data_IF_154180891107
#
_entry.id   IF_154180891107
#
_cell.length_a   1.000
_cell.length_b   1.000
_cell.length_c   1.000
_cell.angle_alpha   90.00
_cell.angle_beta   90.00
_cell.angle_gamma   90.00
#
_symmetry.space_group_name_H-M   'P 1'
#
loop_
_entity.id
_entity.type
_entity.pdbx_description
1 polymer ?
#
# COMPACT_ATOMS: atom_id res chain seq x y z
N UNK A 1 67.05 -24.12 71.83
CA UNK A 1 67.46 -25.60 70.93
C UNK A 1 65.91 -26.41 70.84
N UNK A 2 66.23 -27.00 69.32
CA UNK A 2 65.07 -27.82 68.99
C UNK A 2 63.88 -27.43 68.12
N UNK A 3 63.03 -27.84 67.71
CA UNK A 3 62.87 -28.72 66.40
C UNK A 3 61.55 -28.27 65.78
N UNK A 4 61.63 -28.32 64.16
CA UNK A 4 60.53 -28.44 63.29
C UNK A 4 59.46 -29.39 63.76
N UNK A 5 58.36 -29.52 63.44
CA UNK A 5 57.46 -29.88 61.93
C UNK A 5 56.17 -30.62 61.98
N UNK A 6 55.75 -29.71 61.34
CA UNK A 6 54.38 -30.86 60.34
C UNK A 6 53.25 -31.18 60.81
N UNK A 7 52.01 -31.26 60.20
CA UNK A 7 51.08 -31.40 59.77
C UNK A 7 49.57 -31.11 60.44
N UNK A 8 48.62 -30.72 59.80
CA UNK A 8 47.40 -30.50 59.72
C UNK A 8 46.20 -30.99 60.31
N UNK A 9 45.55 -30.22 60.79
CA UNK A 9 43.86 -30.68 60.15
C UNK A 9 43.31 -29.07 60.36
N UNK A 10 42.98 -28.49 58.81
CA UNK A 10 41.38 -27.99 58.79
C UNK A 10 40.85 -26.78 59.58
N UNK A 11 40.40 -25.58 58.91
CA UNK A 11 40.09 -25.40 58.10
C UNK A 11 38.99 -24.03 58.26
N UNK A 12 39.62 -23.27 56.62
CA UNK A 12 39.51 -21.54 56.65
C UNK A 12 37.66 -21.64 57.10
N UNK A 13 37.33 -20.35 58.00
CA UNK A 13 36.52 -20.52 58.04
C UNK A 13 36.20 -18.95 57.13
N UNK A 14 36.17 -19.19 55.84
CA UNK A 14 36.13 -17.65 55.05
C UNK A 14 34.83 -17.34 54.84
N UNK A 15 33.98 -15.95 55.16
CA UNK A 15 32.73 -15.44 55.15
C UNK A 15 31.82 -16.32 53.91
N UNK A 16 31.06 -17.04 53.59
CA UNK A 16 29.51 -16.90 52.97
C UNK A 16 29.02 -15.58 53.06
N UNK A 17 29.17 -14.60 52.25
CA UNK A 17 28.48 -13.84 52.21
C UNK A 17 27.19 -14.63 50.59
N UNK A 18 26.26 -14.62 51.00
CA UNK A 18 24.94 -14.75 50.66
C UNK A 18 24.46 -14.19 49.38
N UNK A 19 24.91 -14.29 47.99
CA UNK A 19 24.81 -13.27 46.77
C UNK A 19 23.88 -15.00 46.44
N UNK A 20 22.56 -14.36 46.48
CA UNK A 20 21.42 -14.26 45.61
C UNK A 20 21.81 -13.96 44.80
N UNK A 21 21.62 -14.47 43.50
CA UNK A 21 21.63 -14.06 41.76
C UNK A 21 20.34 -14.64 41.65
N UNK A 22 19.32 -13.06 41.82
CA UNK A 22 18.13 -13.36 40.99
C UNK A 22 18.20 -13.56 39.54
N UNK A 23 18.54 -14.90 39.25
CA UNK A 23 18.60 -14.70 37.67
C UNK A 23 17.01 -14.73 36.91
N UNK A 24 17.04 -13.13 36.92
CA UNK A 24 15.87 -12.66 35.87
C UNK A 24 16.30 -13.17 34.73
N UNK A 25 15.53 -14.36 33.88
CA UNK A 25 15.67 -14.35 32.72
C UNK A 25 14.92 -13.40 31.85
N UNK A 26 16.17 -12.63 31.33
CA UNK A 26 15.58 -11.27 30.46
C UNK A 26 13.90 -12.10 29.52
N UNK A 27 13.13 -11.52 29.94
CA UNK A 27 11.67 -11.63 28.96
C UNK A 27 11.85 -11.00 27.61
N UNK A 28 11.99 -11.11 26.23
CA UNK A 28 12.05 -10.45 25.25
C UNK A 28 10.59 -9.58 25.45
N UNK A 29 10.08 -8.90 25.38
CA UNK A 29 9.05 -8.31 24.53
C UNK A 29 8.56 -8.17 23.22
N UNK A 30 8.39 -8.70 22.46
CA UNK A 30 8.25 -8.27 21.14
C UNK A 30 6.92 -7.59 20.80
N UNK A 31 6.48 -6.29 21.02
CA UNK A 31 5.87 -5.77 19.95
C UNK A 31 6.03 -5.25 18.66
N UNK A 32 4.55 -5.64 17.80
CA UNK A 32 4.85 -5.58 16.45
C UNK A 32 4.41 -3.96 16.42
N UNK A 33 5.34 -2.94 16.48
CA UNK A 33 5.45 -1.46 15.57
C UNK A 33 4.56 -1.86 14.59
N UNK A 34 3.84 -1.08 14.40
CA UNK A 34 2.60 -0.99 12.82
C UNK A 34 3.65 0.27 12.17
N UNK A 35 3.93 -0.54 10.90
CA UNK A 35 5.04 0.42 10.25
C UNK A 35 3.91 1.69 9.20
N UNK A 36 4.15 2.58 9.04
CA UNK A 36 4.10 3.49 8.52
C UNK A 36 3.61 3.72 6.85
N UNK A 37 2.60 3.60 6.52
CA UNK A 37 2.55 3.31 4.84
C UNK A 37 2.09 4.58 4.26
N UNK A 38 2.32 4.43 2.92
CA UNK A 38 2.46 5.13 1.96
C UNK A 38 1.62 4.71 0.86
N UNK A 39 0.47 5.05 0.15
CA UNK A 39 -0.01 4.26 -1.01
C UNK A 39 0.22 5.03 -2.60
N UNK A 40 0.75 3.80 -3.51
CA UNK A 40 1.11 4.31 -4.64
C UNK A 40 0.06 4.49 -5.82
N UNK A 41 -0.15 5.64 -6.42
CA UNK A 41 -1.06 5.76 -7.20
C UNK A 41 -2.21 7.11 -6.76
N UNK A 42 -1.71 7.35 -5.83
CA UNK A 42 -2.53 8.80 -4.83
C UNK A 42 -1.75 9.67 -3.95
N UNK A 43 -2.50 10.44 -3.46
CA UNK A 43 -1.52 11.60 -3.14
C UNK A 43 -1.50 11.29 -1.07
N UNK A 44 -0.31 11.00 -0.86
CA UNK A 44 -0.44 11.10 0.23
C UNK A 44 -0.03 12.46 1.61
N UNK A 45 -0.59 12.87 2.04
CA UNK A 45 -0.64 13.97 3.21
C UNK A 45 0.32 13.35 4.04
N UNK A 46 0.82 14.06 4.30
CA UNK A 46 2.34 14.03 5.37
C UNK A 46 2.27 15.50 6.18
N UNK A 47 2.11 15.46 7.84
CA UNK A 47 2.30 16.91 8.70
C UNK A 47 3.38 16.29 9.13
N UNK A 48 4.60 17.10 9.24
CA UNK A 48 5.96 17.48 10.13
C UNK A 48 5.75 18.78 10.68
N UNK A 49 5.95 18.24 12.04
CA UNK A 49 6.38 19.41 13.21
C UNK A 49 7.85 18.69 13.80
N UNK A 50 8.71 20.46 14.62
CA UNK A 50 9.71 19.64 14.98
C UNK A 50 9.60 20.57 16.22
N UNK A 51 10.00 20.10 17.15
CA UNK A 51 10.13 21.15 18.15
C UNK A 51 11.17 22.14 18.61
N UNK A 52 10.58 23.24 18.80
CA UNK A 52 11.61 24.65 18.67
C UNK A 52 11.86 25.18 17.45
N UNK A 53 11.35 24.57 15.94
CA UNK A 53 11.93 25.10 14.92
C UNK A 53 10.18 25.45 13.94
N UNK A 54 10.53 26.85 13.28
CA UNK A 54 8.77 26.84 12.55
C UNK A 54 8.70 25.92 11.54
N UNK A 55 7.58 25.63 11.53
CA UNK A 55 7.14 25.27 10.35
C UNK A 55 7.56 25.52 8.45
N UNK A 56 7.66 26.78 8.61
CA UNK A 56 8.26 27.92 7.39
C UNK A 56 9.74 27.78 7.40
N UNK A 57 10.67 26.98 7.73
CA UNK A 57 11.92 26.67 7.92
C UNK A 57 11.70 25.19 7.69
N UNK A 58 10.92 24.09 8.02
CA UNK A 58 11.15 22.91 7.74
C UNK A 58 10.85 22.45 5.79
N UNK A 59 11.97 21.55 5.93
CA UNK A 59 11.57 21.45 4.69
C UNK A 59 11.39 19.71 4.21
N UNK A 60 11.02 19.00 3.81
CA UNK A 60 11.18 17.56 3.53
C UNK A 60 11.56 17.05 2.29
N UNK A 61 12.42 16.17 2.20
CA UNK A 61 12.95 15.43 0.80
C UNK A 61 12.77 14.00 0.83
N UNK A 62 12.77 13.41 -0.23
CA UNK A 62 12.81 11.99 -0.44
C UNK A 62 14.90 11.75 -0.52
N UNK A 63 15.09 10.84 0.96
CA UNK A 63 16.21 10.47 1.41
C UNK A 63 16.59 8.56 0.06
N UNK A 64 15.35 8.03 0.19
CA UNK A 64 15.80 6.54 -0.38
C UNK A 64 14.40 6.87 -1.24
N UNK A 65 14.63 5.68 -2.12
CA UNK A 65 13.09 5.40 -2.87
C UNK A 65 12.67 6.40 -4.03
N UNK A 66 12.19 6.52 -4.93
CA UNK A 66 11.46 7.51 -5.73
C UNK A 66 10.09 7.60 -5.21
N UNK A 67 9.99 9.09 -5.12
CA UNK A 67 9.00 9.45 -4.84
C UNK A 67 8.70 11.22 -4.85
N UNK A 68 7.70 12.07 -5.44
CA UNK A 68 7.67 13.46 -5.45
C UNK A 68 6.97 13.63 -4.65
N UNK A 69 7.88 14.97 -3.39
CA UNK A 69 7.00 15.53 -2.52
C UNK A 69 7.06 16.99 -2.53
N UNK A 70 5.74 17.52 -2.14
CA UNK A 70 5.46 19.03 -2.48
C UNK A 70 4.55 19.42 -0.89
N UNK A 71 5.39 20.51 -0.75
CA UNK A 71 5.06 21.18 0.53
C UNK A 71 3.89 22.27 -0.10
N UNK A 72 2.76 21.97 0.66
CA UNK A 72 1.53 22.30 0.40
C UNK A 72 0.98 23.53 1.65
N UNK A 73 1.51 22.97 2.48
CA UNK A 73 1.19 24.39 3.27
C UNK A 73 2.05 24.62 4.89
N UNK A 74 2.43 25.21 5.59
CA UNK A 74 3.01 25.15 6.83
C UNK A 74 3.06 23.62 7.58
N UNK A 75 4.16 22.97 7.83
CA UNK A 75 4.55 21.92 8.11
C UNK A 75 3.38 20.59 7.33
N UNK A 76 2.47 21.07 6.08
CA UNK A 76 2.21 19.67 5.28
C UNK A 76 2.86 19.54 4.06
N UNK A 77 2.69 18.34 3.79
CA UNK A 77 3.28 17.55 2.66
C UNK A 77 2.48 17.23 1.95
N UNK A 78 2.85 16.57 0.38
CA UNK A 78 1.98 15.74 -0.41
C UNK A 78 3.21 14.68 -0.40
N UNK A 79 2.65 13.58 -0.53
CA UNK A 79 4.17 12.36 -1.33
C UNK A 79 3.63 11.61 -1.88
N UNK A 80 3.59 11.15 -3.54
CA UNK A 80 3.01 10.89 -4.29
C UNK A 80 4.10 10.31 -5.16
N UNK A 81 4.24 8.34 -5.02
CA UNK A 81 4.77 7.26 -5.45
C UNK A 81 4.75 7.33 -6.80
N UNK A 82 6.29 7.54 -7.46
CA UNK A 82 6.04 7.12 -8.95
C UNK A 82 5.53 6.02 -9.61
N UNK A 83 6.69 5.62 -8.86
CA UNK A 83 6.83 4.05 -9.92
C UNK A 83 6.59 2.56 -8.97
N UNK A 84 6.50 1.34 -9.31
CA UNK A 84 6.59 0.25 -8.72
C UNK A 84 8.03 -0.20 -8.46
N UNK A 85 8.57 0.49 -9.50
CA UNK A 85 10.43 0.08 -10.03
C UNK A 85 11.42 1.30 -9.75
N UNK A 86 12.15 1.27 -9.13
CA UNK A 86 13.24 2.13 -9.15
C UNK A 86 14.28 2.08 -9.83
N UNK A 87 14.92 2.64 -10.79
CA UNK A 87 15.77 2.84 -11.51
C UNK A 87 17.19 3.74 -11.15
N UNK A 88 18.19 2.44 -10.52
CA UNK A 88 19.00 3.22 -9.81
C UNK A 88 20.35 2.97 -10.75
N UNK A 89 21.47 3.99 -11.39
CA UNK A 89 22.08 3.94 -11.73
C UNK A 89 23.25 3.69 -11.16
N UNK A 90 24.28 2.63 -11.15
CA UNK A 90 25.09 2.48 -9.51
C UNK A 90 26.37 2.49 -11.04
N UNK A 91 27.57 3.06 -10.46
CA UNK A 91 28.46 3.34 -10.95
C UNK A 91 29.43 2.73 -10.24
N UNK A 92 29.99 1.71 -10.57
CA UNK A 92 31.25 0.88 -10.07
C UNK A 92 32.29 1.34 -10.44
N UNK A 93 33.80 2.20 -9.53
CA UNK A 93 34.43 2.17 -9.96
C UNK A 93 35.68 0.89 -9.17
N UNK A 94 36.39 0.42 -10.00
CA UNK A 94 37.41 -0.56 -9.32
C UNK A 94 38.91 -0.37 -10.01
N UNK A 95 39.42 -0.52 -9.40
CA UNK A 95 41.24 -0.12 -9.65
C UNK A 95 42.04 -1.61 -9.83
N UNK A 96 42.77 -2.34 -10.70
CA UNK A 96 43.43 -3.61 -10.73
C UNK A 96 44.37 -3.60 -10.05
N UNK A 97 45.17 -4.09 -9.49
CA UNK A 97 46.94 -4.40 -8.98
C UNK A 97 47.74 -4.01 -9.78
N UNK A 98 47.57 -3.39 -10.98
CA UNK A 98 48.68 -2.53 -11.56
C UNK A 98 47.83 -0.77 -11.83
N UNK A 99 47.20 -0.49 -11.33
CA UNK A 99 46.84 1.11 -10.81
C UNK A 99 45.53 1.66 -12.12
N UNK A 100 45.22 0.46 -12.81
CA UNK A 100 44.32 0.63 -14.43
C UNK A 100 42.56 0.63 -13.47
N UNK A 101 42.45 2.20 -13.81
CA UNK A 101 40.66 2.12 -13.26
C UNK A 101 39.78 1.45 -14.48
N UNK A 102 38.56 1.62 -13.87
CA UNK A 102 37.55 0.59 -14.46
C UNK A 102 36.26 1.24 -14.17
N UNK A 103 35.68 1.61 -14.77
CA UNK A 103 34.00 2.14 -14.37
C UNK A 103 33.22 1.27 -14.99
N UNK A 104 32.05 0.19 -14.51
CA UNK A 104 30.96 0.30 -14.94
C UNK A 104 29.78 0.87 -14.34
N UNK A 105 29.10 0.85 -15.50
CA UNK A 105 27.87 1.54 -15.62
C UNK A 105 26.31 0.33 -15.54
N UNK A 106 25.85 0.23 -14.40
CA UNK A 106 24.69 -0.68 -14.40
C UNK A 106 23.40 0.11 -14.17
N UNK A 107 22.28 0.07 -14.90
CA UNK A 107 20.98 0.23 -14.03
C UNK A 107 20.16 -0.85 -13.77
N UNK A 108 20.18 -1.15 -12.08
CA UNK A 108 19.60 -1.61 -11.49
C UNK A 108 17.91 -1.25 -11.12
N UNK A 109 17.43 -2.44 -11.22
CA UNK A 109 15.72 -2.28 -10.98
C UNK A 109 15.78 -3.05 -9.22
N UNK A 110 15.26 -2.02 -8.60
CA UNK A 110 15.06 -1.87 -7.35
C UNK A 110 13.35 -1.84 -7.09
N UNK A 111 12.78 -2.85 -6.37
CA UNK A 111 11.44 -2.74 -5.81
C UNK A 111 11.17 -1.19 -4.77
N UNK A 112 10.64 -0.24 -4.90
CA UNK A 112 10.18 0.73 -5.03
C UNK A 112 9.04 0.88 -3.32
N UNK A 113 9.15 -0.66 -2.54
CA UNK A 113 8.71 -0.68 -1.81
C UNK A 113 8.50 -0.02 0.05
N UNK A 114 9.92 0.76 -0.33
CA UNK A 114 10.44 1.45 0.81
C UNK A 114 10.47 2.87 0.48
N UNK A 115 10.26 3.96 0.96
CA UNK A 115 10.01 5.37 1.05
C UNK A 115 10.71 5.70 2.14
N UNK A 116 12.24 6.70 1.92
CA UNK A 116 12.56 7.31 3.58
C UNK A 116 12.41 8.71 3.12
N UNK A 117 11.87 9.63 3.86
CA UNK A 117 11.64 10.86 4.12
C UNK A 117 12.64 11.45 5.03
N UNK A 118 13.38 12.31 4.32
CA UNK A 118 14.60 13.08 5.06
C UNK A 118 13.95 14.63 5.60
N UNK A 119 14.11 14.87 6.69
CA UNK A 119 13.58 16.23 7.00
C UNK A 119 14.76 17.23 7.77
N UNK A 120 14.87 18.27 7.34
CA UNK A 120 15.95 19.24 6.94
C UNK A 120 15.13 20.60 7.57
N UNK A 121 16.18 21.74 8.54
CA UNK A 121 16.06 23.20 8.74
C UNK A 121 16.67 23.76 7.74
N UNK A 122 16.10 24.53 7.23
CA UNK A 122 16.98 25.57 5.91
C UNK A 122 16.54 27.00 6.44
N UNK A 123 17.61 27.77 6.74
CA UNK A 123 17.56 29.29 6.38
C UNK A 123 18.82 29.34 6.15
N UNK A 124 17.92 30.48 4.94
CA UNK A 124 18.55 31.10 3.95
C UNK A 124 19.29 29.90 3.08
N UNK A 125 20.16 29.64 2.79
CA UNK A 125 21.32 28.61 2.06
C UNK A 125 21.80 27.32 3.16
N UNK A 126 21.89 27.78 4.46
CA UNK A 126 22.54 26.51 4.99
C UNK A 126 20.74 25.63 5.64
N UNK A 127 21.45 24.39 5.27
CA UNK A 127 20.40 23.04 5.50
C UNK A 127 20.95 22.10 6.32
N UNK A 128 19.97 21.59 7.50
CA UNK A 128 20.63 20.90 8.56
C UNK A 128 19.84 20.04 8.80
N UNK A 129 20.54 18.43 8.41
CA UNK A 129 19.39 17.29 9.00
C UNK A 129 19.04 17.14 9.90
N UNK A 130 17.93 16.94 10.21
CA UNK A 130 17.30 16.95 11.77
C UNK A 130 16.73 15.48 11.83
N UNK A 131 15.96 14.93 10.54
CA UNK A 131 15.56 13.54 11.11
C UNK A 131 15.33 13.00 9.86
N UNK A 132 15.12 11.43 9.85
CA UNK A 132 14.49 10.81 8.98
C UNK A 132 13.52 9.86 9.05
N UNK A 133 12.28 9.73 8.30
CA UNK A 133 11.40 8.13 9.00
C UNK A 133 11.34 7.57 7.61
N UNK A 134 10.95 6.26 8.01
CA UNK A 134 10.78 5.07 6.59
C UNK A 134 9.58 4.78 6.63
N UNK A 135 8.60 4.41 5.31
CA UNK A 135 7.39 4.63 4.70
C UNK A 135 7.55 3.07 4.18
N UNK A 136 6.89 2.25 4.42
CA UNK A 136 6.40 1.05 3.48
C UNK A 136 5.33 1.51 2.60
N UNK A 137 5.69 1.16 1.04
CA UNK A 137 4.74 1.26 0.26
C UNK A 137 3.98 0.33 0.31
N UNK A 138 2.73 0.67 -0.05
CA UNK A 138 1.25 -0.39 -0.79
C UNK A 138 0.94 0.05 -1.92
N UNK A 139 0.71 -0.69 -2.97
CA UNK A 139 -0.41 -0.61 -4.32
C UNK A 139 -1.56 -0.31 -3.40
N UNK A 140 -2.50 0.73 -4.01
CA UNK A 140 -3.58 0.70 -3.66
C UNK A 140 -4.46 -0.24 -4.64
N UNK A 141 -5.61 -1.02 -3.09
CA UNK A 141 -5.90 -2.07 -4.13
C UNK A 141 -7.62 -1.35 -4.92
N UNK A 142 -7.55 -1.27 -5.95
CA UNK A 142 -9.16 -0.68 -6.33
C UNK A 142 -10.48 -1.99 -5.89
N UNK A 143 -11.48 -1.88 -6.00
CA UNK A 143 -12.50 -2.86 -5.70
C UNK A 143 -12.79 -3.24 -7.77
N UNK A 144 -13.04 -4.27 -7.56
CA UNK A 144 -13.63 -4.96 -8.79
C UNK A 144 -15.29 -4.94 -8.66
N UNK A 145 -15.68 -4.75 -9.75
CA UNK A 145 -17.31 -4.78 -10.41
C UNK A 145 -17.33 -6.32 -10.46
N UNK A 146 -18.96 -6.82 -9.83
CA UNK A 146 -19.06 -7.83 -9.76
C UNK A 146 -20.65 -8.23 -10.05
N UNK A 147 -21.06 -8.85 -11.22
CA UNK A 147 -22.11 -9.34 -11.21
C UNK A 147 -22.55 -10.82 -10.41
N UNK A 148 -23.29 -11.06 -9.73
CA UNK A 148 -23.40 -12.45 -9.02
C UNK A 148 -21.99 -12.06 -8.21
N UNK A 149 -20.87 -13.10 -9.06
CA UNK A 149 -19.32 -13.45 -8.81
C UNK A 149 -18.93 -13.79 -9.90
N UNK A 150 -18.54 -13.03 -10.72
CA UNK A 150 -18.56 -12.98 -12.10
C UNK A 150 -18.25 -11.09 -12.64
N UNK A 151 -16.97 -10.72 -12.95
CA UNK A 151 -16.82 -10.03 -13.36
C UNK A 151 -16.86 -9.59 -15.17
N UNK A 152 -17.45 -10.84 -15.54
CA UNK A 152 -17.79 -11.34 -16.81
C UNK A 152 -17.55 -12.81 -17.97
N UNK A 153 -17.60 -12.37 -19.02
CA UNK A 153 -17.48 -14.09 -19.46
C UNK A 153 -19.29 -14.83 -19.54
N UNK A 154 -19.25 -15.80 -19.43
CA UNK A 154 -20.46 -16.58 -19.35
C UNK A 154 -21.20 -16.80 -18.23
N UNK A 155 -22.53 -16.22 -18.37
CA UNK A 155 -23.73 -16.35 -17.24
C UNK A 155 -25.12 -16.41 -17.29
N UNK A 156 -25.63 -17.56 -16.28
CA UNK A 156 -27.45 -17.87 -16.35
C UNK A 156 -28.31 -16.61 -16.27
N UNK A 157 -28.81 -16.63 -17.52
CA UNK A 157 -29.52 -15.64 -17.53
C UNK A 157 -30.86 -15.53 -16.14
N UNK A 158 -30.83 -16.66 -15.35
CA UNK A 158 -31.70 -16.72 -14.32
C UNK A 158 -31.08 -15.74 -12.87
N UNK A 159 -29.39 -16.59 -13.02
CA UNK A 159 -29.10 -15.65 -11.60
C UNK A 159 -28.72 -14.08 -12.03
N UNK A 160 -28.72 -13.42 -12.76
CA UNK A 160 -28.80 -11.76 -13.31
C UNK A 160 -30.22 -11.63 -12.82
N UNK A 161 -31.07 -12.18 -12.94
CA UNK A 161 -32.31 -12.02 -12.70
C UNK A 161 -33.21 -12.15 -11.21
N UNK A 162 -32.25 -12.93 -10.49
CA UNK A 162 -32.54 -13.28 -9.40
C UNK A 162 -31.42 -11.71 -8.42
N UNK A 163 -30.12 -11.69 -9.03
CA UNK A 163 -29.28 -11.26 -8.44
C UNK A 163 -28.84 -9.66 -9.11
N UNK A 164 -30.22 -8.75 -9.86
CA UNK A 164 -29.97 -7.41 -10.28
C UNK A 164 -29.42 -6.19 -10.07
N UNK A 165 -27.97 -6.37 -9.75
CA UNK A 165 -27.13 -5.82 -9.34
C UNK A 165 -25.64 -5.89 -9.30
N UNK A 166 -24.56 -5.11 -8.92
CA UNK A 166 -23.47 -5.15 -9.35
C UNK A 166 -23.08 -4.71 -7.77
N UNK A 167 -21.99 -5.78 -7.57
CA UNK A 167 -21.14 -5.45 -6.31
C UNK A 167 -19.81 -4.96 -6.26
N UNK A 168 -19.18 -4.06 -5.43
CA UNK A 168 -17.94 -3.73 -5.70
C UNK A 168 -17.37 -4.29 -4.52
N UNK A 169 -16.34 -5.53 -4.59
CA UNK A 169 -15.11 -6.35 -3.85
C UNK A 169 -13.95 -6.44 -4.10
N UNK A 170 -13.11 -5.97 -2.91
CA UNK A 170 -11.37 -6.02 -2.72
C UNK A 170 -11.33 -7.27 -2.39
N UNK A 171 -10.23 -7.47 -3.01
CA UNK A 171 -9.86 -9.04 -2.53
C UNK A 171 -8.45 -8.85 -1.85
N UNK A 172 -8.57 -10.13 -0.63
CA UNK A 172 -7.11 -10.03 -0.17
C UNK A 172 -7.31 -8.72 0.90
N UNK A 173 -8.09 -7.93 1.63
CA UNK A 173 -8.23 -6.70 2.17
C UNK A 173 -9.34 -6.74 3.26
N UNK A 174 -8.05 -6.66 4.40
CA UNK A 174 -8.62 -7.36 5.94
C UNK A 174 -9.38 -6.44 6.47
N UNK A 175 -9.99 -5.21 6.11
CA UNK A 175 -11.11 -4.51 6.59
C UNK A 175 -12.25 -4.23 5.54
N UNK A 176 -13.50 -4.15 6.12
CA UNK A 176 -14.59 -4.11 5.10
C UNK A 176 -14.61 -2.26 4.99
N UNK A 177 -14.78 -1.97 3.55
CA UNK A 177 -14.89 -0.69 2.80
C UNK A 177 -16.34 -0.70 2.37
N UNK A 178 -16.90 0.43 2.20
CA UNK A 178 -18.45 -0.08 1.72
C UNK A 178 -18.03 1.27 0.64
N UNK A 179 -18.20 0.55 -0.57
CA UNK A 179 -18.58 1.57 -1.75
C UNK A 179 -19.99 1.42 -2.56
N UNK A 180 -20.02 2.60 -2.92
CA UNK A 180 -21.76 3.12 -3.38
C UNK A 180 -21.71 3.52 -4.90
N UNK A 181 -22.04 2.79 -5.74
CA UNK A 181 -22.48 2.62 -6.59
C UNK A 181 -23.44 3.92 -7.66
N UNK A 182 -22.45 4.62 -7.76
CA UNK A 182 -23.60 5.79 -8.26
C UNK A 182 -24.37 5.56 -9.81
N UNK A 183 -23.42 5.24 -10.87
CA UNK A 183 -24.31 5.17 -12.03
C UNK A 183 -23.32 3.99 -12.72
N UNK A 184 -24.37 3.47 -13.66
CA UNK A 184 -23.54 2.90 -14.84
C UNK A 184 -24.20 3.25 -15.82
N UNK A 185 -23.68 2.30 -17.08
CA UNK A 185 -24.30 1.95 -18.51
C UNK A 185 -24.56 0.65 -18.51
N UNK A 186 -25.76 0.34 -19.43
CA UNK A 186 -26.14 -0.83 -19.84
C UNK A 186 -26.54 -1.34 -21.26
N UNK A 187 -25.82 -2.07 -22.02
CA UNK A 187 -26.26 -2.34 -23.44
C UNK A 187 -26.28 -3.56 -23.48
N UNK A 188 -26.87 -4.03 -25.15
CA UNK A 188 -26.92 -5.68 -25.73
C UNK A 188 -27.05 -5.59 -26.80
N UNK A 189 -26.10 -6.38 -27.33
CA UNK A 189 -26.08 -6.92 -28.46
C UNK A 189 -27.26 -7.76 -28.86
N UNK A 190 -28.18 -7.71 -29.52
CA UNK A 190 -29.08 -8.43 -30.25
C UNK A 190 -29.08 -8.22 -31.85
N UNK A 191 -29.58 -9.58 -32.40
CA UNK A 191 -29.28 -9.47 -33.78
C UNK A 191 -29.90 -7.78 -34.27
N UNK A 192 -30.50 -7.30 -33.94
CA UNK A 192 -31.00 -6.01 -33.70
C UNK A 192 -29.99 -4.39 -32.91
N UNK A 193 -29.15 -4.09 -34.25
CA UNK A 193 -28.18 -3.18 -33.26
C UNK A 193 -28.32 -2.06 -32.94
N UNK A 194 -29.05 -1.22 -32.81
CA UNK A 194 -29.02 0.06 -32.67
C UNK A 194 -29.27 1.12 -31.73
N UNK A 195 -29.63 0.26 -30.38
CA UNK A 195 -30.51 1.06 -28.80
C UNK A 195 -29.55 1.36 -28.37
N UNK A 196 -30.12 2.58 -27.67
CA UNK A 196 -28.89 3.68 -27.25
C UNK A 196 -28.57 2.59 -25.55
N UNK A 197 -28.33 3.12 -25.09
CA UNK A 197 -27.54 2.45 -23.30
C UNK A 197 -28.96 2.97 -22.59
N UNK A 198 -29.52 1.93 -21.49
CA UNK A 198 -30.12 2.00 -20.63
C UNK A 198 -29.30 2.40 -19.31
N UNK A 199 -29.16 3.29 -18.54
CA UNK A 199 -28.51 4.13 -17.57
C UNK A 199 -29.26 3.39 -15.83
N UNK A 200 -28.52 3.19 -15.27
CA UNK A 200 -28.59 3.20 -13.62
C UNK A 200 -28.35 4.20 -12.59
N UNK A 201 -28.77 4.81 -12.14
CA UNK A 201 -28.50 6.08 -11.09
C UNK A 201 -27.83 4.84 -9.60
N UNK A 202 -27.81 3.71 -9.29
CA UNK A 202 -27.51 3.01 -8.19
C UNK A 202 -26.81 1.52 -8.89
N UNK A 203 -25.92 0.92 -7.98
CA UNK A 203 -25.96 -0.41 -8.15
C UNK A 203 -26.80 -1.46 -8.98
N UNK A 204 -27.86 -1.06 -8.70
CA UNK A 204 -29.44 -2.21 -9.30
C UNK A 204 -29.43 -1.69 -11.03
N UNK A 205 -29.90 -2.94 -10.89
CA UNK A 205 -30.70 -2.97 -13.11
C UNK A 205 -31.54 -2.22 -12.82
N UNK A 206 -32.27 -1.08 -13.40
CA UNK A 206 -33.30 -0.74 -13.40
C UNK A 206 -33.92 -1.93 -14.32
N UNK A 207 -35.98 -1.21 -13.60
CA UNK A 207 -36.69 -2.44 -14.51
C UNK A 207 -36.61 -2.50 -16.07
N UNK A 208 -36.80 -1.23 -16.79
CA UNK A 208 -36.19 -1.35 -18.01
C UNK A 208 -35.18 -2.53 -18.48
N UNK A 209 -33.71 -2.44 -17.87
CA UNK A 209 -32.84 -3.07 -17.94
C UNK A 209 -33.24 -4.50 -17.77
N UNK A 210 -34.17 -5.00 -16.61
CA UNK A 210 -34.42 -6.23 -16.16
C UNK A 210 -35.04 -6.79 -17.42
N UNK A 211 -36.33 -6.41 -17.67
CA UNK A 211 -37.20 -6.43 -19.12
C UNK A 211 -36.22 -6.92 -20.45
N UNK A 212 -35.35 -6.10 -21.06
CA UNK A 212 -34.44 -6.31 -21.64
C UNK A 212 -34.11 -7.57 -21.66
N UNK A 213 -33.26 -7.59 -20.28
CA UNK A 213 -32.76 -9.32 -19.50
C UNK A 213 -33.22 -10.42 -20.04
N UNK A 214 -34.97 -10.28 -19.46
CA UNK A 214 -35.76 -11.30 -19.74
C UNK A 214 -35.91 -11.50 -21.17
N UNK A 215 -35.72 -10.73 -22.18
CA UNK A 215 -35.99 -11.13 -23.60
C UNK A 215 -34.71 -12.04 -24.12
N UNK A 216 -33.81 -11.74 -23.51
CA UNK A 216 -31.50 -12.61 -24.07
C UNK A 216 -32.02 -14.15 -24.12
N UNK A 217 -31.39 -14.57 -25.27
CA UNK A 217 -31.45 -15.89 -25.37
C UNK A 217 -30.25 -16.46 -25.38
N UNK A 218 -29.81 -17.25 -25.76
CA UNK A 218 -27.77 -18.52 -25.45
C UNK A 218 -27.28 -17.47 -26.26
N UNK A 219 -26.25 -17.06 -26.15
CA UNK A 219 -24.92 -16.39 -27.26
C UNK A 219 -25.55 -14.77 -26.97
N UNK A 220 -26.29 -14.10 -26.63
CA UNK A 220 -26.85 -12.62 -26.95
C UNK A 220 -25.92 -12.13 -25.41
N UNK A 221 -25.46 -10.96 -25.99
CA UNK A 221 -24.14 -9.87 -25.13
C UNK A 221 -25.51 -8.91 -24.31
N UNK A 222 -24.61 -8.95 -23.00
CA UNK A 222 -25.01 -7.51 -22.29
C UNK A 222 -23.33 -7.02 -22.01
N UNK A 223 -23.27 -6.06 -22.42
CA UNK A 223 -22.46 -4.60 -21.57
C UNK A 223 -22.56 -3.83 -20.72
N UNK A 224 -21.93 -3.84 -19.57
CA UNK A 224 -21.99 -2.97 -18.21
C UNK A 224 -20.77 -2.40 -18.21
N UNK A 225 -20.73 -0.46 -18.61
CA UNK A 225 -20.02 0.16 -19.24
C UNK A 225 -19.87 1.39 -18.45
N UNK A 226 -18.66 2.34 -18.10
CA UNK A 226 -18.72 3.28 -17.43
C UNK A 226 -19.56 3.35 -15.75
N UNK A 227 -18.97 2.11 -15.22
CA UNK A 227 -19.18 1.91 -13.81
C UNK A 227 -18.62 3.35 -12.90
N UNK A 228 -19.50 3.76 -12.32
CA UNK A 228 -18.98 4.88 -11.30
C UNK A 228 -19.25 5.05 -10.12
N UNK A 229 -18.65 5.37 -8.87
CA UNK A 229 -18.35 4.50 -7.35
C UNK A 229 -17.91 6.27 -6.83
N UNK A 230 -18.10 5.44 -5.48
CA UNK A 230 -17.73 6.24 -4.57
C UNK A 230 -17.53 5.61 -2.96
N UNK A 231 -16.32 6.20 -1.88
CA UNK A 231 -16.10 5.05 -1.19
C UNK A 231 -17.12 5.84 0.41
N UNK A 232 -16.73 5.36 1.21
CA UNK A 232 -17.44 5.77 2.62
C UNK A 232 -17.50 7.45 2.96
N UNK A 233 -15.99 8.09 2.68
CA UNK A 233 -15.58 9.17 2.80
C UNK A 233 -16.40 9.94 1.21
N UNK A 234 -17.54 9.54 0.60
CA UNK A 234 -17.85 10.19 -0.42
C UNK A 234 -16.79 10.86 -1.58
N UNK A 235 -15.21 10.37 -1.67
CA UNK A 235 -14.79 10.32 -2.70
C UNK A 235 -14.83 9.62 -3.61
N UNK A 236 -14.74 9.85 -4.98
CA UNK A 236 -14.58 9.22 -6.18
C UNK A 236 -13.50 7.86 -5.85
N UNK A 237 -13.68 6.58 -6.06
CA UNK A 237 -12.64 5.74 -6.35
C UNK A 237 -12.77 4.99 -7.58
N UNK A 238 -12.04 4.94 -8.20
CA UNK A 238 -11.86 4.05 -9.53
C UNK A 238 -12.05 2.21 -9.18
N UNK A 239 -12.64 1.88 -10.46
CA UNK A 239 -13.52 0.79 -10.13
C UNK A 239 -12.18 -0.22 -11.13
N UNK A 240 -11.83 -1.12 -10.87
CA UNK A 240 -10.22 -1.95 -11.63
C UNK A 240 -11.11 -2.33 -12.90
N UNK A 241 -11.93 -3.09 -12.91
CA UNK A 241 -12.99 -3.34 -14.41
C UNK A 241 -13.95 -2.49 -14.19
N UNK A 242 -14.00 -1.10 -14.86
CA UNK A 242 -15.02 -0.17 -14.97
C UNK A 242 -16.35 -0.76 -16.35
N UNK A 243 -15.84 -1.64 -16.75
CA UNK A 243 -16.48 -2.28 -17.68
C UNK A 243 -16.79 -3.93 -17.79
N UNK A 244 -17.78 -4.33 -17.95
CA UNK A 244 -18.19 -6.40 -17.95
C UNK A 244 -18.64 -6.62 -19.11
N UNK A 245 -18.74 -7.56 -19.62
CA UNK A 245 -19.06 -8.10 -20.85
C UNK A 245 -19.70 -9.39 -21.01
N UNK A 246 -20.99 -9.82 -20.41
CA UNK A 246 -21.62 -11.30 -20.34
C UNK A 246 -22.11 -11.88 -21.39
N UNK A 247 -21.74 -13.05 -21.70
CA UNK A 247 -22.91 -13.89 -22.80
C UNK A 247 -23.70 -14.62 -22.24
N UNK A 248 -25.42 -14.79 -22.50
CA UNK A 248 -26.09 -15.52 -21.99
C UNK A 248 -25.52 -16.88 -22.27
N UNK A 249 -25.43 -18.19 -21.46
CA UNK A 249 -25.66 -19.34 -21.69
C UNK A 249 -26.65 -19.77 -21.46
#
# INVERSE_FOLDING_TARGET
>A
MKRLSLIALMLFVSCISLNAQTTSTPKAVVAATTPQILYRGVDNPISIAVDGISDDYIIAEVSNGSAKIKKVGKGSYIANIEDKITLVNVVIDSVDTKGVEYQLNRTIKIPNDVITIGVYSQLGKEKVFLNQTTFKVKDIVYPNAKVVKSDGGYIDKKDLLKNPYINLEVEDFDFPVEYNINYFYMTFNTSKNTEAPLISKSNKFTPEMIEKIKTLKKGDKIYIEGIHATGDDSKEVKVANPQMIFTIK
#
